data_IF_104703673305
#
_entry.id   IF_104703673305
#
_cell.length_a   1.000
_cell.length_b   1.000
_cell.length_c   1.000
_cell.angle_alpha   90.00
_cell.angle_beta   90.00
_cell.angle_gamma   90.00
#
_symmetry.space_group_name_H-M   'P 1'
#
loop_
_entity.id
_entity.type
_entity.pdbx_description
1 polymer ?
#
# COMPACT_ATOMS: atom_id res chain seq x y z
N UNK A 1 20.02 16.32 15.12
CA UNK A 1 19.85 15.08 13.96
C UNK A 1 18.89 16.18 13.21
N UNK A 2 19.42 16.10 11.63
CA UNK A 2 18.81 17.60 11.14
C UNK A 2 17.76 16.87 10.54
N UNK A 3 17.05 18.31 10.64
CA UNK A 3 15.48 18.23 10.05
C UNK A 3 15.62 18.22 8.00
N UNK A 4 16.90 18.50 7.54
CA UNK A 4 16.81 18.07 6.23
C UNK A 4 16.49 16.73 6.16
N UNK A 5 17.28 15.63 6.57
CA UNK A 5 17.05 14.44 6.34
C UNK A 5 15.59 14.12 6.12
N UNK A 6 14.54 14.24 7.47
CA UNK A 6 12.88 13.99 7.04
C UNK A 6 12.49 14.41 5.99
N UNK A 7 12.91 15.89 5.29
CA UNK A 7 12.11 16.29 4.48
C UNK A 7 12.65 15.68 3.24
N UNK A 8 13.56 15.29 3.64
CA UNK A 8 14.35 14.76 1.92
C UNK A 8 13.73 13.02 1.88
N UNK A 9 13.17 12.33 2.89
CA UNK A 9 12.82 11.07 3.45
C UNK A 9 11.03 11.16 2.43
N UNK A 10 10.74 12.55 2.64
CA UNK A 10 9.09 12.44 2.44
C UNK A 10 9.17 12.50 0.99
N UNK A 11 10.00 13.44 0.53
CA UNK A 11 10.16 13.67 -0.87
C UNK A 11 10.16 12.28 -1.80
N UNK A 12 11.55 11.67 -1.05
CA UNK A 12 11.49 10.12 -1.78
C UNK A 12 10.36 9.53 -1.51
N UNK A 13 9.68 9.74 -0.51
CA UNK A 13 8.03 8.42 0.02
C UNK A 13 7.14 9.10 -1.25
N UNK A 14 7.06 10.52 -1.51
CA UNK A 14 5.67 10.81 -2.04
C UNK A 14 6.80 10.59 -3.60
N UNK A 15 7.49 10.90 -4.13
CA UNK A 15 8.33 10.16 -5.73
C UNK A 15 7.97 8.73 -5.76
N UNK A 16 8.38 7.99 -4.89
CA UNK A 16 7.76 6.21 -4.96
C UNK A 16 6.38 6.45 -5.42
N UNK A 17 5.67 6.85 -4.46
CA UNK A 17 3.83 6.99 -4.60
C UNK A 17 3.89 7.57 -6.19
N UNK A 18 4.42 8.47 -6.76
CA UNK A 18 4.11 8.80 -7.83
C UNK A 18 4.49 7.61 -8.86
N UNK A 19 5.73 7.42 -8.80
CA UNK A 19 6.07 6.34 -9.64
C UNK A 19 5.07 4.94 -9.60
N UNK A 20 4.47 4.17 -8.47
CA UNK A 20 3.43 3.36 -8.72
C UNK A 20 1.81 3.69 -8.90
N UNK A 21 1.99 4.88 -8.35
CA UNK A 21 0.76 5.48 -9.43
C UNK A 21 0.36 5.37 -10.70
N UNK A 22 1.39 5.51 -11.34
CA UNK A 22 1.67 5.31 -13.11
C UNK A 22 1.65 3.63 -13.47
N UNK A 23 1.48 2.89 -12.38
CA UNK A 23 1.63 1.82 -12.81
C UNK A 23 0.26 1.12 -13.14
N UNK A 24 -0.20 1.12 -14.39
CA UNK A 24 -1.08 0.49 -14.95
C UNK A 24 -1.57 -0.62 -15.44
N UNK A 25 -1.71 -1.50 -15.14
CA UNK A 25 -2.09 -3.26 -15.54
C UNK A 25 -3.25 -4.03 -15.00
N UNK A 26 -3.73 -4.94 -15.69
CA UNK A 26 -4.57 -5.36 -15.54
C UNK A 26 -4.54 -6.28 -14.22
N UNK A 27 -3.10 -6.80 -13.85
CA UNK A 27 -2.78 -8.06 -13.20
C UNK A 27 -2.24 -6.72 -11.56
N UNK A 28 -1.98 -5.61 -11.63
CA UNK A 28 -1.40 -4.64 -10.37
C UNK A 28 -2.51 -3.57 -10.20
N UNK A 29 -2.86 -4.06 -8.55
CA UNK A 29 -4.09 -3.10 -7.83
C UNK A 29 -3.23 -1.93 -7.84
N UNK A 30 -4.16 -1.02 -8.55
CA UNK A 30 -3.99 0.13 -8.56
C UNK A 30 -4.40 0.78 -7.47
N UNK A 31 -3.46 2.24 -7.62
CA UNK A 31 -3.04 2.94 -6.06
C UNK A 31 -3.96 4.23 -6.90
N UNK A 32 -4.85 4.37 -5.92
CA UNK A 32 -6.12 5.45 -6.36
C UNK A 32 -5.72 7.32 -5.36
N UNK A 33 -4.93 6.69 -4.22
CA UNK A 33 -4.47 7.90 -3.81
C UNK A 33 -3.53 7.10 -2.44
N UNK A 34 -3.11 8.66 -1.72
CA UNK A 34 -2.23 8.30 -0.39
C UNK A 34 -2.58 9.56 0.80
N UNK A 35 -2.53 9.31 2.13
CA UNK A 35 -2.38 10.84 2.72
C UNK A 35 -1.27 10.51 3.63
N UNK A 36 -0.64 11.87 4.08
CA UNK A 36 0.23 11.88 4.71
C UNK A 36 -0.31 12.86 5.76
N UNK A 37 0.00 12.22 6.80
CA UNK A 37 -0.52 13.93 8.26
C UNK A 37 0.80 13.21 9.45
N UNK A 38 1.83 14.16 9.53
CA UNK A 38 2.52 13.84 10.57
C UNK A 38 3.22 12.53 9.96
N UNK A 39 3.34 11.33 11.22
CA UNK A 39 4.23 10.65 10.96
C UNK A 39 3.11 9.25 10.19
N UNK A 40 1.80 9.48 10.14
CA UNK A 40 0.99 8.64 9.56
C UNK A 40 0.80 8.66 8.23
N UNK A 41 0.72 7.56 7.39
CA UNK A 41 1.20 7.50 5.92
C UNK A 41 -0.01 6.37 5.34
N UNK A 42 -0.73 7.11 4.69
CA UNK A 42 -1.91 5.86 4.28
C UNK A 42 -2.10 5.29 2.39
N UNK A 43 -2.12 4.34 1.92
CA UNK A 43 -2.51 4.40 0.87
C UNK A 43 -3.88 3.79 0.51
N UNK A 44 -4.14 4.43 -0.74
CA UNK A 44 -5.95 3.89 -0.70
C UNK A 44 -5.66 3.20 -2.39
N UNK A 45 -6.07 2.10 -2.27
CA UNK A 45 -6.07 0.91 -2.97
C UNK A 45 -7.33 0.31 -3.29
N UNK A 46 -7.34 0.06 -4.91
CA UNK A 46 -8.36 -0.93 -5.17
C UNK A 46 -9.05 -1.66 -4.35
N UNK A 47 -10.24 -2.35 -3.56
CA UNK A 47 -10.33 -3.25 -2.52
C UNK A 47 -10.08 -4.36 -3.72
N UNK A 48 -9.68 -5.82 -2.85
CA UNK A 48 -9.46 -6.97 -3.84
C UNK A 48 -10.41 -7.84 -3.27
N UNK A 49 -11.39 -8.22 -3.34
CA UNK A 49 -12.54 -9.35 -2.42
C UNK A 49 -12.04 -10.85 -2.32
N UNK A 50 -10.84 -11.58 -3.08
CA UNK A 50 -10.72 -12.63 -2.41
C UNK A 50 -9.59 -12.65 -1.89
N UNK A 51 -9.24 -11.98 -0.46
CA UNK A 51 -7.86 -11.46 0.21
C UNK A 51 -7.01 -11.94 -0.82
N UNK A 52 -5.45 -12.13 0.29
CA UNK A 52 -4.12 -12.55 -0.40
C UNK A 52 -4.35 -13.94 -1.14
N UNK A 53 -3.32 -14.36 -2.13
CA UNK A 53 -3.47 -15.51 -2.83
C UNK A 53 -2.65 -16.32 -1.46
N UNK A 54 -1.83 -16.33 -0.67
CA UNK A 54 -1.38 -17.12 0.39
C UNK A 54 -2.51 -17.52 1.37
N UNK A 55 -3.61 -16.65 2.09
CA UNK A 55 -4.82 -17.03 2.73
C UNK A 55 -5.99 -18.20 1.99
N UNK A 56 -5.75 -17.93 0.53
CA UNK A 56 -6.72 -18.33 -0.28
C UNK A 56 -6.06 -19.89 -0.57
N UNK A 57 -4.25 -19.86 -1.00
CA UNK A 57 -4.25 -21.08 -0.98
C UNK A 57 -3.81 -22.23 0.46
N UNK A 58 -3.75 -21.63 1.58
CA UNK A 58 -3.56 -21.92 2.91
C UNK A 58 -4.82 -22.45 3.71
N UNK A 59 -5.88 -22.07 3.05
CA UNK A 59 -7.60 -21.94 4.09
C UNK A 59 -7.97 -22.84 4.70
N UNK A 60 -7.53 -24.57 4.38
CA UNK A 60 -7.49 -25.97 4.53
C UNK A 60 -6.50 -25.89 6.12
N UNK A 61 -5.55 -24.66 6.31
CA UNK A 61 -5.30 -24.81 8.14
C UNK A 61 -5.89 -23.91 9.17
N UNK A 62 -7.31 -24.28 8.75
CA UNK A 62 -7.60 -23.66 10.12
C UNK A 62 -8.16 -22.09 10.60
N UNK A 63 -8.05 -21.41 10.06
CA UNK A 63 -9.40 -20.02 11.15
C UNK A 63 -9.27 -19.13 9.98
N UNK A 64 -10.81 -19.58 9.98
CA UNK A 64 -11.99 -18.58 8.98
C UNK A 64 -12.37 -17.77 10.19
N UNK A 65 -11.46 -17.06 10.82
CA UNK A 65 -11.89 -15.87 11.64
C UNK A 65 -11.31 -14.46 11.02
N UNK A 66 -12.15 -13.46 10.10
CA UNK A 66 -12.02 -12.38 10.75
C UNK A 66 -12.97 -11.72 9.91
N UNK A 67 -13.91 -11.36 10.61
CA UNK A 67 -15.08 -9.99 10.12
C UNK A 67 -16.37 -10.85 8.90
#
# INVERSE_FOLDING_TARGET
>A
KSLNDSQSFEKQFVSKLLALGRLRHYNIVPLLGYRIEGKEKLLVNKYVSNCNLYDWLHAAKGKHEIL
#
